data_IF_992157545911
#
_entry.id   IF_992157545911
#
_cell.length_a   1.000
_cell.length_b   1.000
_cell.length_c   1.000
_cell.angle_alpha   90.00
_cell.angle_beta   90.00
_cell.angle_gamma   90.00
#
_symmetry.space_group_name_H-M   'P 1'
#
loop_
_entity.id
_entity.type
_entity.pdbx_description
1 polymer ?
#
# COMPACT_ATOMS: atom_id res chain seq x y z
N UNK A 1 -70.87 12.79 -41.66
CA UNK A 1 -71.92 12.00 -42.16
C UNK A 1 -71.09 10.90 -42.99
N UNK A 2 -70.84 9.74 -42.86
CA UNK A 2 -69.97 8.42 -43.78
C UNK A 2 -71.00 8.52 -45.47
N UNK A 3 -70.01 8.52 -46.72
CA UNK A 3 -69.99 7.88 -47.86
C UNK A 3 -69.09 7.58 -48.75
N UNK A 4 -68.54 6.36 -48.52
CA UNK A 4 -67.37 5.82 -49.04
C UNK A 4 -67.83 5.17 -50.53
N UNK A 5 -67.09 5.68 -51.74
CA UNK A 5 -66.55 4.74 -52.42
C UNK A 5 -66.26 5.29 -53.90
N UNK A 6 -64.80 4.94 -54.34
CA UNK A 6 -64.47 4.81 -55.86
C UNK A 6 -63.24 4.71 -56.01
N UNK A 7 -62.92 3.71 -56.38
CA UNK A 7 -61.58 3.36 -57.19
C UNK A 7 -60.86 4.12 -58.07
N UNK A 8 -59.65 3.94 -58.36
CA UNK A 8 -58.96 4.25 -59.44
C UNK A 8 -57.02 4.54 -59.70
N UNK A 9 -56.62 3.69 -59.57
CA UNK A 9 -54.95 3.52 -60.31
C UNK A 9 -53.91 4.34 -59.23
N UNK A 10 -52.61 3.93 -59.41
CA UNK A 10 -51.92 2.42 -60.35
C UNK A 10 -50.40 2.90 -59.77
N UNK A 11 -49.53 2.07 -59.14
CA UNK A 11 -48.38 1.10 -58.95
C UNK A 11 -47.64 1.91 -58.50
N UNK A 12 -46.66 1.53 -57.57
CA UNK A 12 -45.50 1.00 -57.82
C UNK A 12 -44.88 0.22 -56.81
N UNK A 13 -43.91 -0.60 -57.14
CA UNK A 13 -42.74 -1.50 -56.48
C UNK A 13 -42.66 -0.81 -55.05
N UNK A 14 -42.31 -1.90 -54.12
CA UNK A 14 -41.09 -1.79 -52.87
C UNK A 14 -40.73 -3.08 -52.47
N UNK A 15 -39.65 -3.65 -52.58
CA UNK A 15 -39.31 -4.80 -52.24
C UNK A 15 -39.81 -5.33 -51.03
N UNK A 16 -40.29 -6.50 -50.40
CA UNK A 16 -40.26 -6.90 -49.07
C UNK A 16 -39.31 -7.32 -48.94
N UNK A 17 -37.71 -7.12 -48.40
CA UNK A 17 -37.14 -8.18 -47.05
C UNK A 17 -37.40 -7.78 -46.15
N UNK A 18 -37.66 -9.24 -45.46
CA UNK A 18 -37.97 -9.52 -44.11
C UNK A 18 -36.43 -9.92 -43.75
N UNK A 19 -36.41 -8.25 -42.66
CA UNK A 19 -34.77 -8.86 -41.65
C UNK A 19 -35.45 -8.98 -40.27
N UNK A 20 -35.10 -10.44 -40.26
CA UNK A 20 -35.62 -10.70 -38.78
C UNK A 20 -34.69 -9.95 -37.49
N UNK A 21 -35.87 -9.66 -36.56
CA UNK A 21 -34.94 -8.58 -35.07
C UNK A 21 -34.94 -10.22 -33.83
N UNK A 22 -33.45 -10.57 -34.00
CA UNK A 22 -32.82 -11.28 -33.46
C UNK A 22 -32.66 -10.39 -31.76
N UNK A 23 -33.43 -10.24 -30.72
CA UNK A 23 -33.04 -9.61 -29.54
C UNK A 23 -31.80 -10.11 -29.01
N UNK A 24 -30.69 -9.56 -29.31
CA UNK A 24 -29.50 -10.30 -28.32
C UNK A 24 -29.98 -9.09 -27.13
N UNK A 25 -29.88 -9.84 -26.15
CA UNK A 25 -29.50 -9.55 -24.46
C UNK A 25 -28.09 -9.49 -24.02
N UNK A 26 -27.47 -8.25 -24.44
CA UNK A 26 -26.06 -8.10 -24.20
C UNK A 26 -26.18 -8.34 -22.15
N UNK A 27 -25.64 -9.71 -21.63
CA UNK A 27 -25.16 -9.04 -19.90
C UNK A 27 -24.24 -7.99 -19.85
N UNK A 28 -24.14 -7.25 -19.35
CA UNK A 28 -23.66 -5.88 -19.08
C UNK A 28 -22.64 -6.32 -18.28
N UNK A 29 -21.17 -6.94 -18.54
CA UNK A 29 -20.12 -7.35 -17.68
C UNK A 29 -19.77 -6.54 -17.18
N UNK A 30 -19.88 -6.08 -15.89
CA UNK A 30 -19.45 -5.10 -14.82
C UNK A 30 -17.86 -5.31 -14.63
N UNK A 31 -16.63 -4.90 -15.63
CA UNK A 31 -15.39 -5.12 -15.76
C UNK A 31 -15.21 -4.22 -14.21
N UNK A 32 -15.05 -4.45 -13.35
CA UNK A 32 -13.90 -3.79 -12.68
C UNK A 32 -12.89 -3.78 -12.81
N UNK A 33 -12.02 -2.53 -12.68
CA UNK A 33 -10.87 -2.60 -13.60
C UNK A 33 -9.84 -2.90 -12.09
N UNK A 34 -9.13 -4.03 -12.77
CA UNK A 34 -8.31 -4.64 -12.24
C UNK A 34 -7.14 -3.52 -12.49
N UNK A 35 -6.85 -3.16 -10.74
CA UNK A 35 -5.44 -2.20 -10.28
C UNK A 35 -4.34 -3.48 -10.99
N UNK A 36 -3.91 -3.19 -11.25
CA UNK A 36 -2.39 -3.50 -11.05
C UNK A 36 -1.80 -3.80 -9.90
N UNK A 37 -1.45 -5.10 -9.20
CA UNK A 37 -0.98 -5.22 -7.81
C UNK A 37 0.44 -4.50 -8.20
N UNK A 38 0.64 -3.76 -8.16
CA UNK A 38 1.91 -2.61 -7.51
C UNK A 38 2.01 -3.37 -6.48
N UNK A 39 3.40 -3.59 -6.40
CA UNK A 39 4.40 -3.85 -5.48
C UNK A 39 4.70 -5.46 -4.81
N UNK A 40 4.11 -6.54 -5.03
CA UNK A 40 4.74 -8.14 -4.57
C UNK A 40 5.25 -8.42 -5.99
N UNK A 41 6.59 -8.66 -5.82
CA UNK A 41 7.74 -8.92 -6.90
C UNK A 41 7.96 -10.52 -6.78
N UNK A 42 8.11 -10.85 -5.56
CA UNK A 42 8.24 -11.94 -5.44
C UNK A 42 7.43 -13.38 -5.68
N UNK A 43 7.34 -14.16 -6.48
CA UNK A 43 7.13 -15.16 -6.92
C UNK A 43 5.83 -16.41 -6.05
N UNK A 44 6.58 -16.41 -5.07
CA UNK A 44 6.10 -17.17 -3.89
C UNK A 44 4.82 -16.28 -3.35
N UNK A 45 5.06 -15.06 -3.29
CA UNK A 45 3.73 -13.98 -2.88
C UNK A 45 2.56 -13.99 -3.82
N UNK A 46 3.13 -13.85 -4.82
CA UNK A 46 2.32 -13.90 -5.97
C UNK A 46 1.29 -14.46 -6.30
N UNK A 47 2.28 -16.08 -6.34
CA UNK A 47 1.14 -17.28 -6.15
C UNK A 47 0.27 -17.22 -4.50
N UNK A 48 0.65 -17.01 -4.04
CA UNK A 48 -0.32 -16.59 -2.39
C UNK A 48 -1.33 -16.15 -3.01
N UNK A 49 -1.11 -14.74 -3.32
CA UNK A 49 -2.45 -13.52 -3.58
C UNK A 49 -3.27 -14.37 -5.18
N UNK A 50 -2.39 -14.82 -5.98
CA UNK A 50 -3.42 -15.65 -7.03
C UNK A 50 -4.45 -16.70 -6.61
N UNK A 51 -3.66 -17.81 -5.61
CA UNK A 51 -4.07 -18.51 -5.14
C UNK A 51 -5.79 -18.41 -4.42
N UNK A 52 -5.38 -17.46 -3.59
CA UNK A 52 -6.89 -16.67 -2.47
C UNK A 52 -7.96 -16.38 -3.78
N UNK A 53 -7.47 -15.18 -4.75
CA UNK A 53 -8.56 -14.95 -5.82
C UNK A 53 -9.54 -16.11 -6.62
N UNK A 54 -8.07 -17.32 -6.67
CA UNK A 54 -9.03 -18.17 -7.47
C UNK A 54 -10.22 -19.40 -6.30
N UNK A 55 -9.90 -18.77 -5.27
CA UNK A 55 -11.07 -19.62 -4.18
C UNK A 55 -10.26 -20.20 -3.46
N UNK A 56 -8.82 -20.66 -3.44
CA UNK A 56 -8.29 -21.41 -2.65
C UNK A 56 -7.71 -20.64 -1.05
N UNK A 57 -8.34 -19.92 -0.69
CA UNK A 57 -8.04 -18.88 0.77
C UNK A 57 -7.20 -19.61 1.49
N UNK A 58 -7.51 -20.81 2.04
CA UNK A 58 -6.86 -21.63 3.01
C UNK A 58 -5.46 -21.98 2.82
N UNK A 59 -5.26 -22.43 1.07
CA UNK A 59 -3.95 -23.13 1.12
C UNK A 59 -3.39 -21.61 0.75
N UNK A 60 -3.48 -20.40 0.07
CA UNK A 60 -3.22 -19.16 0.30
C UNK A 60 -2.28 -18.66 1.88
N UNK A 61 -3.33 -18.85 2.71
CA UNK A 61 -2.95 -18.99 4.31
C UNK A 61 -2.20 -20.05 5.03
N UNK A 62 -2.22 -20.82 4.86
CA UNK A 62 -1.19 -21.97 4.93
C UNK A 62 0.39 -21.94 4.17
N UNK A 63 0.24 -21.30 2.76
CA UNK A 63 1.97 -20.62 2.00
C UNK A 63 2.25 -20.10 2.59
N UNK A 64 0.90 -18.82 3.11
CA UNK A 64 1.36 -17.29 3.85
C UNK A 64 2.15 -17.83 5.39
N UNK A 65 1.81 -18.24 6.05
CA UNK A 65 2.15 -18.86 7.11
C UNK A 65 3.53 -19.45 7.20
N UNK A 66 3.52 -20.80 6.51
CA UNK A 66 5.13 -21.44 6.43
C UNK A 66 6.03 -20.55 5.85
N UNK A 67 5.63 -19.20 4.78
CA UNK A 67 6.56 -18.61 4.55
C UNK A 67 7.31 -17.94 5.50
N UNK A 68 6.21 -17.30 6.33
CA UNK A 68 6.87 -16.39 7.40
C UNK A 68 7.58 -16.66 8.25
N UNK A 69 7.55 -18.24 8.76
CA UNK A 69 8.36 -18.95 9.09
C UNK A 69 9.78 -19.13 9.30
N UNK A 70 9.33 -18.89 7.78
CA UNK A 70 10.98 -19.42 7.31
C UNK A 70 11.86 -18.42 7.02
N UNK A 71 11.10 -17.16 7.07
CA UNK A 71 11.94 -15.63 7.11
C UNK A 71 12.34 -15.11 7.85
N UNK A 72 13.29 -14.65 8.31
CA UNK A 72 14.05 -13.90 9.26
C UNK A 72 13.21 -12.31 9.35
N UNK A 73 12.76 -11.86 10.84
CA UNK A 73 12.16 -11.15 11.19
C UNK A 73 12.84 -9.53 10.66
N UNK A 74 14.36 -9.91 10.71
CA UNK A 74 15.29 -8.93 9.60
C UNK A 74 15.35 -8.44 8.21
N UNK A 75 14.93 -9.62 7.70
CA UNK A 75 14.38 -10.02 6.36
C UNK A 75 13.48 -9.00 5.65
N UNK A 76 14.00 -8.09 4.49
CA UNK A 76 13.34 -7.37 4.21
C UNK A 76 12.30 -7.38 3.32
N UNK A 77 11.74 -8.45 3.01
CA UNK A 77 10.48 -9.77 2.82
C UNK A 77 9.99 -9.56 4.11
N UNK A 78 10.18 -9.88 5.03
CA UNK A 78 9.25 -9.85 6.09
C UNK A 78 7.86 -9.08 6.25
N UNK A 79 8.19 -7.98 5.98
CA UNK A 79 7.15 -6.84 6.29
C UNK A 79 5.86 -7.19 5.07
N UNK A 80 6.58 -7.49 3.78
CA UNK A 80 5.90 -7.52 2.81
C UNK A 80 5.01 -8.97 2.92
N UNK A 81 5.64 -10.46 3.76
CA UNK A 81 4.73 -11.44 4.04
C UNK A 81 3.56 -11.10 4.78
N UNK A 82 3.98 -10.28 5.76
CA UNK A 82 3.02 -9.90 6.69
C UNK A 82 1.93 -9.33 6.21
N UNK A 83 1.98 -8.04 5.01
CA UNK A 83 1.19 -7.83 4.45
C UNK A 83 0.12 -8.79 3.33
N UNK A 84 1.02 -9.67 3.08
CA UNK A 84 0.27 -10.25 1.90
C UNK A 84 -0.32 -11.36 2.80
N UNK A 85 -0.20 -11.73 4.38
CA UNK A 85 -1.08 -12.72 5.20
C UNK A 85 -2.51 -11.45 5.10
N UNK A 86 -2.53 -10.37 5.55
CA UNK A 86 -3.39 -9.76 5.59
C UNK A 86 -4.49 -9.79 4.59
N UNK A 87 -3.80 -9.55 3.22
CA UNK A 87 -4.24 -9.61 1.69
C UNK A 87 -5.03 -11.00 1.74
N UNK A 88 -4.63 -12.28 2.13
CA UNK A 88 -5.46 -13.13 2.41
C UNK A 88 -6.13 -13.71 3.50
N UNK A 89 -6.34 -12.81 4.44
CA UNK A 89 -6.89 -13.05 5.57
C UNK A 89 -8.07 -13.40 5.40
N UNK A 90 -8.94 -14.32 6.45
CA UNK A 90 -10.06 -14.46 6.05
C UNK A 90 -11.31 -13.76 6.79
N UNK A 91 -11.07 -13.15 7.46
CA UNK A 91 -12.33 -11.70 8.08
C UNK A 91 -11.12 -10.52 8.31
N UNK A 92 -11.79 -9.09 8.23
CA UNK A 92 -11.38 -8.05 8.94
C UNK A 92 -10.44 -7.70 9.79
N UNK A 93 -10.80 -8.97 10.82
CA UNK A 93 -10.25 -8.48 12.23
C UNK A 93 -8.52 -8.74 12.07
N UNK A 94 -8.31 -10.18 11.36
CA UNK A 94 -7.32 -10.77 11.10
C UNK A 94 -6.44 -9.84 10.14
N UNK A 95 -7.11 -9.21 9.15
CA UNK A 95 -6.51 -8.38 8.23
C UNK A 95 -5.68 -7.16 8.77
N UNK A 96 -6.65 -6.29 9.50
CA UNK A 96 -6.59 -5.27 10.55
C UNK A 96 -5.14 -5.84 11.49
N UNK A 97 -5.36 -6.65 12.11
CA UNK A 97 -3.78 -7.28 13.21
C UNK A 97 -2.66 -6.93 12.49
N UNK A 98 -2.98 -7.75 11.30
CA UNK A 98 -1.80 -7.86 10.20
C UNK A 98 -1.01 -6.75 9.28
N UNK A 99 -1.93 -5.79 9.14
CA UNK A 99 -1.85 -4.28 8.87
C UNK A 99 -1.24 -3.57 9.79
N UNK A 100 -1.71 -3.40 10.79
CA UNK A 100 -1.21 -3.03 12.12
C UNK A 100 0.50 -3.35 12.56
N UNK A 101 0.34 -4.39 12.07
CA UNK A 101 1.85 -5.20 12.40
C UNK A 101 2.59 -4.69 11.50
N UNK A 102 2.74 -4.20 10.44
CA UNK A 102 3.25 -3.72 9.28
C UNK A 102 3.38 -2.11 9.51
N UNK A 103 2.78 -1.57 9.69
CA UNK A 103 2.46 -0.06 10.11
C UNK A 103 2.82 0.21 11.31
N UNK A 104 3.23 -0.81 12.55
CA UNK A 104 3.89 0.01 13.47
C UNK A 104 5.21 -0.89 13.99
N UNK A 105 5.00 -1.98 13.71
CA UNK A 105 6.82 -2.29 13.68
C UNK A 105 7.44 -2.70 12.37
N UNK A 106 7.18 -2.42 11.23
CA UNK A 106 7.74 -2.26 10.41
C UNK A 106 7.76 -0.84 9.88
N UNK A 107 7.40 0.37 10.21
CA UNK A 107 6.78 1.50 10.09
C UNK A 107 7.81 2.10 9.10
N UNK A 108 9.30 1.73 8.84
CA UNK A 108 10.46 2.15 8.15
C UNK A 108 10.20 1.25 7.05
N UNK A 109 9.77 0.17 7.17
CA UNK A 109 9.62 -0.66 5.70
C UNK A 109 8.96 -0.09 4.62
N UNK A 110 9.29 -0.79 3.27
CA UNK A 110 8.68 0.15 2.11
C UNK A 110 7.11 -0.20 1.75
N UNK A 111 6.98 -1.02 2.66
CA UNK A 111 5.34 -1.38 2.81
C UNK A 111 4.28 -0.91 3.84
N UNK A 112 4.86 0.03 5.00
CA UNK A 112 4.52 0.57 5.89
C UNK A 112 3.07 1.95 5.77
N UNK A 113 3.57 2.57 4.27
CA UNK A 113 2.10 3.08 3.81
C UNK A 113 1.35 2.30 2.96
N UNK A 114 1.99 1.33 2.22
CA UNK A 114 0.79 0.43 2.05
C UNK A 114 0.04 0.23 2.55
N UNK A 115 0.21 -0.40 4.44
CA UNK A 115 -0.46 -0.75 4.68
C UNK A 115 -1.33 -0.05 5.46
N UNK A 116 -1.39 1.41 5.76
CA UNK A 116 -1.37 2.53 6.76
C UNK A 116 -2.71 2.51 5.39
N UNK A 117 -2.33 2.73 3.88
CA UNK A 117 -3.95 2.87 3.11
C UNK A 117 -4.73 2.15 2.80
N UNK A 118 -3.97 0.37 3.07
CA UNK A 118 -5.31 -0.36 3.04
C UNK A 118 -5.62 -0.49 4.43
N UNK A 119 -5.37 0.23 5.90
CA UNK A 119 -5.93 0.50 6.98
C UNK A 119 -7.24 1.42 6.89
N UNK A 120 -7.03 2.67 6.33
CA UNK A 120 -8.07 3.45 5.77
C UNK A 120 -8.95 2.86 4.74
N UNK A 121 -8.66 2.43 3.99
CA UNK A 121 -9.86 1.65 2.92
C UNK A 121 -10.60 0.38 4.13
N UNK A 122 -10.26 -0.02 5.01
CA UNK A 122 -10.46 -1.08 5.44
C UNK A 122 -11.74 -0.23 6.75
N UNK A 123 -10.96 0.94 7.17
CA UNK A 123 -12.08 1.53 8.45
C UNK A 123 -13.07 2.74 7.83
N UNK A 124 -12.59 2.93 6.10
CA UNK A 124 -13.50 3.62 5.50
C UNK A 124 -14.55 2.94 5.56
N UNK A 125 -14.28 1.12 4.56
CA UNK A 125 -15.51 0.51 4.36
C UNK A 125 -16.58 0.11 5.64
N UNK A 126 -16.03 -0.21 7.20
CA UNK A 126 -16.46 -0.28 8.20
C UNK A 126 -17.16 1.02 8.89
N UNK A 127 -17.33 2.74 7.93
CA UNK A 127 -17.39 3.81 8.74
C UNK A 127 -16.79 3.86 9.86
N UNK A 128 -15.86 3.85 9.92
CA UNK A 128 -14.89 4.15 11.26
C UNK A 128 -14.11 5.09 10.61
N UNK A 129 -14.61 6.75 10.35
CA UNK A 129 -14.19 7.54 9.23
C UNK A 129 -12.91 8.19 9.89
N UNK A 130 -13.15 7.75 11.67
CA UNK A 130 -12.42 8.98 12.42
C UNK A 130 -10.94 7.99 12.01
N UNK A 131 -10.83 6.67 12.23
CA UNK A 131 -9.95 5.94 12.22
C UNK A 131 -9.05 6.11 10.84
N UNK A 132 -9.77 5.91 9.48
CA UNK A 132 -9.56 6.55 8.58
C UNK A 132 -8.45 7.71 8.33
N UNK A 133 -9.36 8.47 8.98
CA UNK A 133 -8.71 10.05 8.79
C UNK A 133 -7.53 10.30 9.89
N UNK A 134 -7.29 9.31 10.92
CA UNK A 134 -6.03 9.30 11.61
C UNK A 134 -4.39 8.73 10.57
N UNK A 135 -5.26 7.72 9.96
CA UNK A 135 -4.49 6.97 8.87
C UNK A 135 -3.66 7.62 8.14
N UNK A 136 -4.54 8.09 7.78
CA UNK A 136 -4.42 9.30 6.33
C UNK A 136 -3.61 10.06 6.55
N UNK A 137 -3.67 11.01 7.82
CA UNK A 137 -3.13 12.03 8.14
C UNK A 137 -1.43 11.60 8.44
N UNK A 138 -1.75 10.40 8.99
CA UNK A 138 -0.29 9.72 9.32
C UNK A 138 0.92 9.52 8.07
N UNK A 139 -0.08 8.88 7.19
CA UNK A 139 0.49 8.71 5.90
C UNK A 139 1.13 10.13 5.39
N UNK A 140 0.80 11.33 5.54
CA UNK A 140 0.73 12.74 4.69
C UNK A 140 2.40 13.35 5.89
N UNK A 141 2.31 12.93 7.13
CA UNK A 141 3.35 13.49 7.71
C UNK A 141 4.69 12.55 8.04
N UNK A 142 4.43 10.93 8.12
CA UNK A 142 5.39 10.25 8.40
C UNK A 142 6.20 9.48 7.00
N UNK A 143 5.14 9.32 5.75
CA UNK A 143 5.66 9.30 4.27
C UNK A 143 5.48 10.13 3.39
N UNK A 144 6.05 11.80 3.19
CA UNK A 144 6.02 12.46 2.38
C UNK A 144 6.55 12.39 1.17
N UNK A 145 7.43 11.64 1.10
CA UNK A 145 7.51 11.33 -0.46
C UNK A 145 7.11 9.86 -0.83
N UNK A 146 5.99 9.13 -0.62
CA UNK A 146 5.25 8.21 -0.46
C UNK A 146 4.70 8.74 -2.40
N UNK A 147 4.72 7.34 -3.13
CA UNK A 147 3.95 7.61 -4.08
C UNK A 147 2.40 6.88 -3.97
N UNK A 148 2.17 7.11 -2.74
CA UNK A 148 0.80 6.94 -2.63
C UNK A 148 0.22 8.31 -2.14
N UNK A 149 0.63 9.17 -2.35
CA UNK A 149 0.11 10.51 -1.75
C UNK A 149 -0.79 11.16 -2.77
N UNK A 150 -0.76 10.88 -3.66
CA UNK A 150 -2.10 11.43 -4.60
C UNK A 150 -3.66 10.54 -4.63
N UNK A 151 -3.38 9.36 -4.23
CA UNK A 151 -3.98 8.32 -3.62
C UNK A 151 -4.96 8.49 -2.42
N UNK A 152 -3.91 8.88 -1.69
CA UNK A 152 -4.29 8.74 -0.35
C UNK A 152 -5.10 10.76 0.23
N UNK A 153 -4.74 11.31 -0.88
CA UNK A 153 -5.20 12.28 -1.31
C UNK A 153 -6.98 11.96 -1.03
N UNK A 154 -7.49 11.28 -2.39
CA UNK A 154 -8.26 10.54 -2.87
C UNK A 154 -9.54 10.52 -1.66
N UNK A 155 -8.90 9.10 -0.99
CA UNK A 155 -9.57 8.68 0.11
C UNK A 155 -9.93 9.80 1.53
N UNK A 156 -8.81 11.01 1.53
CA UNK A 156 -8.88 11.56 2.41
C UNK A 156 -10.38 12.44 2.39
N UNK A 157 -10.31 12.82 0.88
CA UNK A 157 -11.43 13.84 0.54
C UNK A 157 -12.66 13.40 0.51
N UNK A 158 -12.68 11.91 0.41
CA UNK A 158 -14.13 11.08 0.44
C UNK A 158 -14.16 11.23 1.96
N UNK A 159 -13.30 10.38 2.91
CA UNK A 159 -13.51 10.73 4.12
C UNK A 159 -14.26 11.69 4.93
N UNK A 160 -13.31 13.00 4.73
CA UNK A 160 -14.10 14.35 5.37
C UNK A 160 -14.84 15.34 4.86
N UNK A 161 -15.40 14.06 3.70
CA UNK A 161 -16.71 14.57 2.62
C UNK A 161 -17.70 13.84 3.98
N UNK A 162 -17.50 12.77 4.27
CA UNK A 162 -18.62 11.92 5.17
C UNK A 162 -18.72 11.79 6.20
N UNK A 163 -17.39 12.52 6.83
CA UNK A 163 -17.29 13.06 8.18
C UNK A 163 -17.78 14.90 8.52
N UNK A 164 -18.14 15.25 7.20
CA UNK A 164 -18.53 16.72 7.13
C UNK A 164 -17.87 17.37 7.41
N UNK A 165 -16.92 17.63 7.50
CA UNK A 165 -15.34 18.19 7.01
C UNK A 165 -14.97 19.05 5.58
N UNK A 166 -15.78 19.32 5.00
CA UNK A 166 -15.45 19.69 3.52
C UNK A 166 -14.20 20.41 3.22
N UNK A 167 -13.86 21.88 3.98
CA UNK A 167 -12.60 22.71 4.15
C UNK A 167 -11.24 21.46 4.14
N UNK A 168 -11.21 20.50 5.09
CA UNK A 168 -10.10 19.55 5.25
C UNK A 168 -10.35 18.93 4.02
N UNK A 169 -11.25 17.88 3.03
CA UNK A 169 -11.32 17.18 2.01
C UNK A 169 -10.91 18.85 1.16
N UNK A 170 -11.41 19.63 0.89
CA UNK A 170 -11.06 20.81 -0.40
C UNK A 170 -9.41 21.13 -0.11
N UNK A 171 -8.72 21.03 1.20
CA UNK A 171 -7.40 20.96 1.15
C UNK A 171 -6.30 19.94 0.50
N UNK A 172 -6.84 18.80 1.13
CA UNK A 172 -6.61 17.61 0.67
C UNK A 172 -6.58 17.22 -0.87
N UNK A 173 -7.72 17.19 -1.84
CA UNK A 173 -8.02 17.92 -2.84
C UNK A 173 -6.74 18.36 -3.68
N UNK A 174 -6.49 19.76 -3.00
CA UNK A 174 -5.39 20.35 -4.10
C UNK A 174 -4.04 20.00 -3.85
N UNK A 175 -3.83 19.04 -2.35
CA UNK A 175 -2.56 18.83 -2.57
C UNK A 175 -2.19 17.60 -3.35
N UNK A 176 -3.65 16.97 -3.19
CA UNK A 176 -3.05 15.69 -4.53
C UNK A 176 -3.35 16.18 -5.98
N UNK A 177 -3.64 17.48 -6.21
CA UNK A 177 -3.88 17.44 -7.78
C UNK A 177 -2.36 18.34 -8.37
N UNK A 178 -1.60 18.34 -7.22
CA UNK A 178 -0.03 19.45 -7.30
C UNK A 178 0.55 18.18 -7.17
N UNK A 179 0.18 16.75 -6.98
CA UNK A 179 1.13 15.68 -6.84
C UNK A 179 0.84 14.75 -7.88
N UNK A 180 -0.39 14.60 -8.67
CA UNK A 180 -0.92 13.78 -9.31
C UNK A 180 -1.18 13.92 -10.91
N UNK A 181 -0.44 15.02 -11.60
CA UNK A 181 0.22 15.43 -13.07
C UNK A 181 0.38 14.41 -13.82
N UNK A 182 1.32 13.37 -13.53
CA UNK A 182 1.16 12.16 -14.41
C UNK A 182 0.40 11.10 -14.38
N UNK A 183 -0.56 11.12 -13.66
CA UNK A 183 -1.56 9.87 -13.24
C UNK A 183 -3.02 10.46 -13.64
N UNK A 184 -3.32 10.59 -14.88
CA UNK A 184 -4.59 11.24 -15.66
C UNK A 184 -5.91 10.59 -14.82
N UNK A 185 -5.76 9.23 -14.50
CA UNK A 185 -7.04 8.56 -13.35
C UNK A 185 -7.22 9.34 -12.41
N UNK A 186 -5.95 9.68 -11.23
CA UNK A 186 -6.76 9.92 -10.16
C UNK A 186 -6.40 11.20 -10.31
N UNK A 187 -6.12 12.35 -11.30
CA UNK A 187 -6.63 13.67 -11.80
C UNK A 187 -8.04 13.77 -12.17
N UNK A 188 -8.70 12.83 -13.02
CA UNK A 188 -10.19 12.90 -12.86
C UNK A 188 -10.56 12.51 -11.69
N UNK A 189 -10.79 11.51 -10.71
CA UNK A 189 -10.85 11.36 -10.00
C UNK A 189 -11.12 12.47 -8.83
N UNK A 190 -9.51 12.89 -8.63
CA UNK A 190 -9.59 14.04 -7.72
C UNK A 190 -10.14 15.56 -8.05
N UNK A 191 -10.52 15.78 -9.48
CA UNK A 191 -10.94 16.82 -10.31
C UNK A 191 -12.95 17.02 -9.93
N UNK A 192 -12.69 15.64 -10.18
CA UNK A 192 -14.57 15.27 -10.02
C UNK A 192 -15.20 15.58 -8.33
N UNK A 193 -14.20 15.28 -7.73
CA UNK A 193 -14.74 15.74 -6.08
C UNK A 193 -14.24 17.38 -5.86
N UNK A 194 -13.18 18.14 -6.68
CA UNK A 194 -13.12 19.52 -6.26
C UNK A 194 -14.18 20.07 -6.88
N UNK A 195 -15.12 19.75 -7.60
CA UNK A 195 -16.10 20.82 -8.01
C UNK A 195 -16.90 21.01 -6.92
N UNK A 196 -17.10 20.26 -5.83
CA UNK A 196 -17.87 20.27 -4.48
C UNK A 196 -17.07 21.60 -4.16
N UNK A 197 -16.17 21.92 -3.93
CA UNK A 197 -14.84 22.98 -3.55
C UNK A 197 -14.94 24.34 -3.67
N UNK A 198 -15.46 24.71 -4.77
CA UNK A 198 -15.39 25.94 -5.04
C UNK A 198 -16.64 27.09 -4.37
N UNK A 199 -17.24 26.50 -3.63
CA UNK A 199 -18.48 27.13 -2.77
C UNK A 199 -17.88 27.58 -1.30
N UNK A 200 -17.19 26.16 -0.93
CA UNK A 200 -16.57 25.90 0.16
C UNK A 200 -15.27 27.20 0.10
N UNK A 201 -14.23 27.24 -0.95
CA UNK A 201 -13.01 28.24 -1.33
C UNK A 201 -13.92 29.31 -0.63
N UNK A 202 -14.90 29.90 -1.26
CA UNK A 202 -15.72 30.73 -1.63
C UNK A 202 -15.98 31.20 -0.02
N UNK A 203 -17.04 30.45 0.87
CA UNK A 203 -17.44 30.87 2.41
C UNK A 203 -16.08 30.93 2.90
N UNK A 204 -15.01 30.10 3.05
CA UNK A 204 -13.68 30.69 3.58
C UNK A 204 -13.31 31.94 3.58
N UNK A 205 -13.09 32.28 2.23
CA UNK A 205 -12.55 33.50 2.20
C UNK A 205 -13.29 35.02 1.91
N UNK A 206 -14.87 34.53 2.18
CA UNK A 206 -15.43 35.48 2.98
C UNK A 206 -15.70 35.51 4.42
N UNK A 207 -15.36 34.63 4.86
CA UNK A 207 -14.91 34.86 6.64
C UNK A 207 -13.83 36.10 7.19
N UNK A 208 -14.49 36.57 8.23
CA UNK A 208 -13.68 37.77 8.74
C UNK A 208 -12.04 36.94 9.47
N UNK A 209 -10.85 37.66 9.29
CA UNK A 209 -9.94 37.09 9.93
C UNK A 209 -10.31 36.81 11.63
N UNK A 210 -9.62 36.13 12.36
CA UNK A 210 -9.96 35.57 13.58
C UNK A 210 -9.65 36.87 14.21
N UNK A 211 -8.78 37.82 13.61
CA UNK A 211 -7.81 38.90 14.60
C UNK A 211 -8.81 39.99 14.75
N UNK A 212 -9.64 39.71 13.87
CA UNK A 212 -10.94 40.80 13.74
C UNK A 212 -12.31 41.02 14.66
N UNK A 213 -12.43 39.59 15.99
CA UNK A 213 -13.36 39.95 16.73
C UNK A 213 -12.88 41.05 17.86
N UNK A 214 -13.67 41.86 18.18
CA UNK A 214 -13.82 43.17 19.12
C UNK A 214 -13.81 41.65 20.34
N UNK A 215 -13.26 42.30 21.24
CA UNK A 215 -13.31 41.58 22.57
C UNK A 215 -14.27 40.99 23.40
N UNK A 216 -14.49 40.03 22.75
CA UNK A 216 -15.02 38.79 24.56
C UNK A 216 -14.20 38.95 25.09
N UNK A 217 -14.22 40.08 26.14
CA UNK A 217 -13.14 40.08 27.21
C UNK A 217 -12.57 38.39 27.98
N UNK A 218 -11.91 38.42 28.14
CA UNK A 218 -11.65 36.99 29.04
C UNK A 218 -11.92 37.35 30.62
N UNK A 219 -13.00 36.86 30.02
CA UNK A 219 -14.14 36.75 31.48
C UNK A 219 -13.24 35.33 32.29
N UNK A 220 -11.68 36.56 33.15
CA UNK A 220 -11.75 35.48 34.38
C UNK A 220 -12.56 34.54 34.97
N UNK A 221 -12.64 33.61 34.68
CA UNK A 221 -13.44 32.62 35.72
C UNK A 221 -13.38 32.83 37.27
N UNK A 222 -14.11 33.78 37.34
CA UNK A 222 -14.81 34.12 38.79
C UNK A 222 -14.68 32.40 39.26
N UNK A 223 -14.39 32.51 40.31
CA UNK A 223 -14.77 31.07 41.04
C UNK A 223 -15.36 31.73 41.86
N UNK A 224 -16.71 30.99 41.46
CA UNK A 224 -17.80 30.94 42.14
C UNK A 224 -17.45 29.61 43.00
N UNK A 225 -16.99 29.66 44.26
CA UNK A 225 -16.95 28.68 44.78
C UNK A 225 -18.13 27.85 45.39
N UNK A 226 -18.23 26.68 44.83
CA UNK A 226 -18.90 25.52 45.23
C UNK A 226 -18.21 25.21 46.47
N UNK A 227 -19.38 24.57 47.45
CA UNK A 227 -19.03 23.94 48.66
C UNK A 227 -18.18 22.90 48.61
N UNK A 228 -18.07 22.49 49.43
CA UNK A 228 -16.86 20.80 49.49
C UNK A 228 -17.98 20.00 49.55
N UNK A 229 -18.40 19.20 48.40
CA UNK A 229 -18.77 17.51 48.73
C UNK A 229 -18.05 16.80 49.19
N UNK A 230 -18.49 16.15 50.28
CA UNK A 230 -17.29 15.61 50.98
C UNK A 230 -17.05 14.22 49.85
N UNK A 231 -15.64 14.10 49.84
CA UNK A 231 -15.36 12.56 49.63
C UNK A 231 -16.04 11.15 50.28
N UNK A 232 -17.12 10.59 49.57
CA UNK A 232 -17.02 9.36 50.03
C UNK A 232 -15.80 8.55 49.39
N UNK A 233 -15.33 7.66 50.44
CA UNK A 233 -13.86 7.34 49.87
C UNK A 233 -14.56 5.89 49.25
N UNK A 234 -13.62 5.60 48.12
CA UNK A 234 -13.50 4.31 47.30
C UNK A 234 -13.23 3.52 48.04
N UNK A 235 -13.65 2.37 48.22
CA UNK A 235 -13.45 0.76 48.53
C UNK A 235 -12.31 0.45 47.76
N UNK A 236 -11.25 0.17 48.24
CA UNK A 236 -9.65 -0.48 47.69
C UNK A 236 -10.25 -2.12 47.75
N UNK A 237 -9.84 -3.05 46.55
CA UNK A 237 -9.93 -4.09 46.55
C UNK A 237 -8.61 -4.85 47.30
N UNK A 238 -9.32 -5.82 48.17
CA UNK A 238 -8.60 -6.29 48.87
C UNK A 238 -7.60 -7.30 48.26
N UNK A 239 -6.11 -7.14 49.14
CA UNK A 239 -4.97 -8.22 48.64
C UNK A 239 -5.35 -9.61 48.55
N UNK A 240 -5.24 -10.48 47.67
CA UNK A 240 -5.35 -12.01 47.24
C UNK A 240 -3.85 -12.27 48.34
N UNK A 241 -4.02 -13.00 50.18
CA UNK A 241 -3.00 -13.83 50.58
C UNK A 241 -2.33 -14.95 49.65
N UNK A 242 -1.32 -15.88 49.07
CA UNK A 242 -1.04 -16.80 48.85
C UNK A 242 -0.90 -17.71 50.27
N UNK A 243 -1.88 -18.85 50.45
CA UNK A 243 -1.73 -19.99 51.03
C UNK A 243 -1.32 -21.31 50.23
N UNK A 244 -0.68 -22.58 50.98
CA UNK A 244 0.79 -22.89 51.17
C UNK A 244 1.33 -23.85 49.91
N UNK A 245 2.14 -23.49 49.98
CA UNK A 245 2.99 -25.64 49.32
C UNK A 245 2.76 -26.46 49.87
N UNK A 246 2.58 -27.13 49.61
CA UNK A 246 3.01 -29.05 49.90
C UNK A 246 3.78 -29.56 49.19
N UNK A 247 4.98 -30.19 50.09
CA UNK A 247 6.28 -30.35 49.68
C UNK A 247 6.53 -31.94 49.03
N UNK A 248 7.29 -32.37 47.78
CA UNK A 248 7.60 -33.58 47.12
C UNK A 248 8.24 -34.38 48.12
N UNK A 249 8.77 -35.98 47.80
CA UNK A 249 9.87 -36.12 47.63
C UNK A 249 10.91 -36.66 46.92
N UNK A 250 11.61 -36.36 47.35
CA UNK A 250 13.20 -36.00 46.76
C UNK A 250 13.76 -37.23 45.80
N UNK A 251 14.49 -37.50 44.84
CA UNK A 251 15.72 -38.66 44.87
C UNK A 251 17.08 -37.59 44.75
N UNK A 252 18.11 -38.40 45.66
CA UNK A 252 19.12 -37.27 46.14
C UNK A 252 20.63 -38.45 45.54
N UNK A 253 21.45 -38.29 45.59
CA UNK A 253 22.65 -37.68 44.55
C UNK A 253 23.54 -38.89 43.88
N UNK A 254 23.73 -38.58 42.91
CA UNK A 254 25.51 -39.13 42.26
C UNK A 254 26.06 -38.37 41.66
N UNK A 255 27.28 -38.08 41.50
CA UNK A 255 28.83 -37.26 40.63
C UNK A 255 29.26 -38.29 41.05
N UNK A 256 30.79 -38.07 39.99
CA UNK A 256 30.96 -37.36 38.70
C UNK A 256 31.70 -38.53 37.68
N UNK A 257 31.26 -37.24 36.42
CA UNK A 257 32.16 -37.50 35.23
C UNK A 257 33.38 -38.72 34.81
N UNK A 258 33.87 -38.68 33.50
CA UNK A 258 34.73 -38.14 33.20
C UNK A 258 33.93 -37.42 31.72
N UNK A 259 34.90 -36.16 31.13
CA UNK A 259 34.61 -35.84 29.58
C UNK A 259 35.89 -36.27 29.02
N UNK A 260 35.74 -36.64 27.39
CA UNK A 260 36.84 -36.38 26.70
C UNK A 260 36.88 -35.04 25.95
N UNK A 261 37.64 -34.29 26.23
CA UNK A 261 38.26 -32.90 25.29
C UNK A 261 37.56 -32.83 24.06
N UNK A 262 37.79 -31.22 24.65
CA UNK A 262 37.45 -29.87 23.37
C UNK A 262 38.99 -30.05 22.93
N UNK A 263 39.37 -29.57 21.79
CA UNK A 263 40.71 -28.39 21.27
C UNK A 263 40.18 -27.43 21.44
N UNK A 264 41.12 -26.68 22.26
CA UNK A 264 40.84 -24.84 22.20
C UNK A 264 42.26 -24.92 21.20
N UNK A 265 42.57 -23.68 20.89
CA UNK A 265 42.48 -23.31 19.32
C UNK A 265 44.14 -22.14 19.32
N UNK A 266 44.57 -21.91 18.34
CA UNK A 266 46.03 -21.43 18.43
C UNK A 266 45.34 -19.84 18.33
N UNK A 267 46.02 -19.07 18.83
CA UNK A 267 46.21 -17.34 18.52
C UNK A 267 47.56 -17.26 18.58
N UNK A 268 48.34 -16.25 18.56
CA UNK A 268 47.77 -15.01 17.66
C UNK A 268 48.35 -14.27 16.63
N UNK A 269 48.18 -12.91 16.03
CA UNK A 269 49.20 -11.77 15.62
C UNK A 269 49.11 -11.85 14.06
N UNK A 270 48.84 -10.67 13.58
CA UNK A 270 48.99 -9.63 13.82
C UNK A 270 47.84 -8.26 13.37
N UNK A 271 47.83 -7.11 14.04
CA UNK A 271 47.21 -6.01 13.80
C UNK A 271 45.78 -5.38 13.11
N UNK A 272 45.22 -5.20 14.78
CA UNK A 272 43.91 -4.01 14.42
C UNK A 272 44.84 -2.96 14.61
N UNK A 273 44.03 -1.59 13.45
CA UNK A 273 43.94 -0.12 14.43
C UNK A 273 42.85 0.00 14.92
N UNK A 274 42.92 0.74 16.04
CA UNK A 274 41.65 1.18 17.01
C UNK A 274 41.56 2.37 16.31
N UNK A 275 40.02 2.68 16.68
CA UNK A 275 39.16 3.68 16.29
C UNK A 275 39.09 5.38 15.70
N UNK A 276 39.32 6.04 15.18
CA UNK A 276 38.96 7.73 15.19
C UNK A 276 37.62 7.88 14.68
N UNK A 277 37.17 8.29 16.32
CA UNK A 277 35.36 9.02 15.66
C UNK A 277 35.85 10.24 14.56
N UNK A 278 34.99 10.04 13.34
CA UNK A 278 34.24 10.87 12.59
C UNK A 278 32.95 10.62 12.15
N UNK A 279 31.92 11.71 12.95
CA UNK A 279 30.94 12.35 12.32
C UNK A 279 29.93 11.62 11.51
N UNK A 280 28.55 11.72 12.05
CA UNK A 280 27.37 11.35 11.05
C UNK A 280 27.25 12.12 9.88
N UNK A 281 27.24 11.63 8.83
CA UNK A 281 26.68 11.64 7.08
C UNK A 281 25.83 10.61 7.27
N UNK A 282 24.37 10.75 6.40
CA UNK A 282 23.64 9.94 6.45
C UNK A 282 23.82 8.81 5.07
N UNK A 283 23.72 7.33 5.75
CA UNK A 283 24.00 6.66 4.47
C UNK A 283 23.26 6.87 3.44
N UNK A 284 23.32 7.40 2.29
CA UNK A 284 22.23 7.19 1.06
C UNK A 284 23.15 5.70 0.65
N UNK A 285 22.06 5.02 0.35
CA UNK A 285 22.08 3.72 -0.05
C UNK A 285 22.00 3.88 -2.22
N UNK A 286 23.47 3.74 -2.03
CA UNK A 286 23.70 3.56 -3.42
C UNK A 286 22.97 2.39 -4.36
N UNK A 287 22.14 1.87 -3.99
CA UNK A 287 22.10 0.21 -4.56
C UNK A 287 21.45 1.17 -6.27
N UNK A 288 21.75 0.61 -7.51
CA UNK A 288 21.61 1.19 -8.75
C UNK A 288 20.15 0.46 -9.03
N UNK A 289 19.23 1.15 -10.02
CA UNK A 289 18.08 0.48 -10.16
C UNK A 289 18.35 0.12 -12.13
N UNK A 290 17.32 -0.41 -12.37
CA UNK A 290 17.54 -1.02 -14.02
C UNK A 290 16.26 -0.97 -14.17
N UNK A 291 15.86 -1.20 -15.85
CA UNK A 291 14.39 -1.51 -16.16
C UNK A 291 14.22 -2.68 -16.53
N UNK A 292 13.85 -3.79 -16.37
CA UNK A 292 13.89 -4.83 -16.62
C UNK A 292 12.78 -5.30 -18.36
N UNK A 293 13.05 -5.68 -19.51
CA UNK A 293 12.56 -5.21 -20.48
C UNK A 293 11.94 -7.09 -20.65
N UNK A 294 12.73 -8.01 -20.46
CA UNK A 294 12.15 -9.40 -20.78
C UNK A 294 12.83 -10.43 -19.58
N UNK A 295 11.90 -11.39 -19.17
CA UNK A 295 12.64 -12.70 -19.12
C UNK A 295 12.53 -14.08 -20.05
N UNK A 296 13.23 -14.37 -20.31
CA UNK A 296 12.89 -15.37 -21.23
C UNK A 296 14.15 -16.65 -21.14
N UNK A 297 12.90 -17.97 -21.40
CA UNK A 297 13.89 -18.72 -21.31
C UNK A 297 15.22 -19.20 -22.30
N UNK A 298 15.44 -19.21 -23.02
CA UNK A 298 15.76 -19.18 -24.24
C UNK A 298 17.48 -18.16 -24.74
N UNK A 299 18.06 -18.53 -24.21
CA UNK A 299 19.90 -17.66 -24.52
C UNK A 299 19.86 -17.11 -25.65
N UNK A 300 19.50 -17.27 -26.72
CA UNK A 300 19.91 -17.00 -27.94
C UNK A 300 18.67 -15.95 -28.12
N UNK A 301 17.32 -15.69 -27.66
CA UNK A 301 16.31 -14.63 -28.06
C UNK A 301 16.52 -13.85 -26.80
N UNK A 302 17.49 -13.97 -25.81
CA UNK A 302 18.22 -12.86 -24.64
C UNK A 302 19.26 -11.93 -25.43
N UNK A 303 19.85 -12.72 -26.01
CA UNK A 303 20.87 -12.31 -26.56
C UNK A 303 20.94 -11.89 -27.66
N UNK A 304 20.16 -11.81 -28.72
CA UNK A 304 19.45 -11.54 -30.12
C UNK A 304 18.47 -10.14 -29.46
N UNK A 305 17.78 -9.93 -28.41
CA UNK A 305 16.88 -8.69 -27.97
C UNK A 305 18.37 -7.96 -27.34
N UNK A 306 18.94 -8.44 -26.77
CA UNK A 306 20.28 -7.31 -26.05
C UNK A 306 21.33 -6.62 -27.12
N UNK A 307 20.99 -7.09 -28.11
CA UNK A 307 22.00 -6.95 -29.76
C UNK A 307 21.02 -6.09 -30.29
N UNK A 308 19.65 -5.55 -30.22
CA UNK A 308 18.87 -4.68 -30.81
C UNK A 308 18.89 -3.50 -29.90
N UNK A 309 19.02 -3.74 -28.83
CA UNK A 309 18.99 -3.25 -27.94
C UNK A 309 20.48 -2.25 -27.85
N UNK A 310 21.27 -2.84 -27.88
CA UNK A 310 22.75 -1.84 -28.22
C UNK A 310 23.07 -0.96 -29.21
N UNK A 311 22.10 -1.66 -30.45
CA UNK A 311 22.11 -1.00 -31.78
C UNK A 311 21.08 0.40 -31.95
N UNK A 312 20.37 0.36 -30.60
CA UNK A 312 19.00 1.51 -30.19
C UNK A 312 19.96 2.45 -29.06
N UNK A 313 21.52 2.67 -29.03
CA UNK A 313 22.04 2.72 -28.19
C UNK A 313 21.65 2.76 -26.96
N UNK A 314 20.89 1.71 -26.48
CA UNK A 314 20.84 1.43 -25.01
C UNK A 314 21.91 0.29 -24.42
N UNK A 315 22.48 -0.02 -23.10
CA UNK A 315 23.08 -0.29 -22.39
C UNK A 315 22.26 -1.89 -21.66
N UNK A 316 22.24 -2.58 -22.24
CA UNK A 316 21.53 -4.10 -21.56
C UNK A 316 22.91 -4.94 -20.90
N UNK A 317 22.04 -5.42 -19.74
CA UNK A 317 22.68 -6.44 -19.06
C UNK A 317 21.76 -7.69 -19.23
N UNK A 318 22.53 -8.89 -19.54
CA UNK A 318 21.57 -10.30 -19.21
C UNK A 318 21.89 -10.99 -18.23
N UNK A 319 21.17 -10.72 -17.23
CA UNK A 319 21.12 -11.37 -15.54
C UNK A 319 20.37 -12.95 -15.96
N UNK A 320 21.51 -13.56 -15.59
CA UNK A 320 20.55 -15.52 -15.58
C UNK A 320 20.25 -15.56 -14.09
N UNK A 321 18.94 -15.60 -14.14
CA UNK A 321 17.97 -16.32 -12.63
C UNK A 321 16.95 -16.96 -12.76
N UNK A 322 17.24 -18.33 -11.78
CA UNK A 322 16.10 -19.09 -11.76
C UNK A 322 16.03 -19.78 -13.06
N UNK A 323 16.48 -20.01 -14.27
CA UNK A 323 16.76 -20.71 -15.37
C UNK A 323 16.43 -19.80 -16.70
N UNK A 324 16.00 -18.08 -16.38
CA UNK A 324 15.73 -17.41 -17.14
C UNK A 324 16.56 -16.13 -17.34
N UNK A 325 16.70 -15.84 -18.56
CA UNK A 325 17.29 -15.08 -19.14
C UNK A 325 16.50 -13.88 -18.99
N UNK A 326 17.33 -12.79 -17.88
CA UNK A 326 16.58 -11.79 -17.46
C UNK A 326 17.24 -9.99 -18.36
N UNK A 327 16.92 -9.92 -19.42
CA UNK A 327 17.57 -8.24 -19.88
C UNK A 327 16.85 -7.61 -19.53
N UNK A 328 18.12 -6.10 -18.93
CA UNK A 328 17.71 -5.21 -18.34
C UNK A 328 18.19 -3.76 -18.83
N UNK A 329 17.79 -2.78 -19.14
CA UNK A 329 18.25 -1.87 -19.64
C UNK A 329 18.46 -0.49 -18.68
N UNK A 330 19.29 0.59 -18.67
CA UNK A 330 19.80 1.82 -18.32
C UNK A 330 20.96 1.41 -16.66
N UNK A 331 21.08 2.10 -16.29
CA UNK A 331 22.23 2.34 -14.93
C UNK A 331 20.99 3.75 -14.32
N UNK A 332 20.50 3.51 -13.20
CA UNK A 332 20.05 5.09 -12.73
C UNK A 332 20.49 4.59 -11.08
N UNK A 333 20.43 5.53 -10.62
CA UNK A 333 21.01 5.88 -9.31
C UNK A 333 20.12 6.03 -8.31
N UNK A 334 18.69 6.36 -8.84
CA UNK A 334 17.07 5.95 -7.72
C UNK A 334 16.39 5.16 -8.70
N UNK A 335 15.97 5.05 -7.69
CA UNK A 335 14.05 4.00 -8.39
C UNK A 335 13.42 5.32 -9.06
N UNK A 336 12.84 6.37 -8.25
CA UNK A 336 12.24 7.26 -8.90
C UNK A 336 12.85 7.94 -10.62
N UNK A 337 14.21 7.84 -10.76
CA UNK A 337 14.86 7.91 -12.12
C UNK A 337 14.62 7.14 -12.91
N UNK A 338 14.67 5.62 -12.65
CA UNK A 338 14.51 4.71 -13.69
C UNK A 338 12.95 4.40 -14.02
N UNK A 339 12.00 4.96 -12.91
CA UNK A 339 10.69 4.98 -13.25
C UNK A 339 10.62 5.92 -14.10
N UNK A 340 10.72 6.96 -13.89
CA UNK A 340 10.70 8.38 -15.34
C UNK A 340 11.15 7.75 -16.23
N UNK A 341 12.10 7.02 -16.59
CA UNK A 341 12.49 6.27 -17.98
C UNK A 341 11.49 5.31 -18.48
N UNK A 342 10.47 5.02 -17.98
CA UNK A 342 9.77 4.10 -18.11
C UNK A 342 8.86 4.17 -19.17
N UNK A 343 8.05 5.52 -19.17
CA UNK A 343 7.03 6.37 -20.43
C UNK A 343 8.11 6.17 -22.22
N UNK A 344 9.16 6.33 -22.27
CA UNK A 344 10.08 6.63 -22.90
C UNK A 344 10.37 5.48 -23.47
N UNK A 345 10.89 4.25 -22.68
CA UNK A 345 11.44 3.01 -23.00
C UNK A 345 10.24 2.28 -23.22
N UNK A 346 8.55 2.57 -22.82
CA UNK A 346 7.75 1.80 -23.26
C UNK A 346 7.46 2.26 -24.72
N UNK A 347 7.49 3.32 -25.19
CA UNK A 347 6.95 4.12 -26.45
C UNK A 347 8.28 3.08 -27.45
N UNK A 348 9.97 3.24 -26.84
CA UNK A 348 10.48 2.56 -27.67
C UNK A 348 10.17 0.84 -28.26
N UNK A 349 9.84 0.46 -27.04
CA UNK A 349 10.54 -1.09 -26.74
C UNK A 349 9.47 -1.91 -27.15
N UNK A 350 8.29 -1.34 -26.34
CA UNK A 350 6.79 -1.91 -26.11
C UNK A 350 6.87 -2.95 -24.63
N UNK A 351 5.63 -3.38 -24.35
CA UNK A 351 5.36 -4.51 -23.68
C UNK A 351 5.68 -4.03 -22.31
N UNK A 352 5.49 -5.10 -20.94
CA UNK A 352 5.43 -4.44 -19.60
C UNK A 352 6.53 -4.58 -18.93
N UNK A 353 7.50 -3.35 -19.36
CA UNK A 353 8.48 -2.82 -18.59
C UNK A 353 8.39 -2.42 -16.96
N UNK A 354 9.64 -2.37 -16.18
CA UNK A 354 9.70 -2.68 -14.49
C UNK A 354 11.10 -2.68 -14.17
N UNK A 355 10.91 -1.35 -12.99
CA UNK A 355 12.36 -0.80 -12.71
C UNK A 355 12.26 -2.27 -11.28
N UNK A 356 13.64 -2.66 -11.33
CA UNK A 356 14.13 -3.52 -10.22
C UNK A 356 15.88 -2.71 -9.59
N UNK A 357 15.79 -3.45 -8.62
CA UNK A 357 17.11 -2.83 -8.20
C UNK A 357 18.30 -3.83 -8.25
N UNK A 358 19.29 -3.46 -8.37
CA UNK A 358 20.57 -4.46 -8.61
C UNK A 358 21.06 -4.57 -7.19
N UNK A 359 22.04 -5.92 -6.49
CA UNK A 359 22.09 -5.80 -5.56
C UNK A 359 23.72 -5.22 -5.20
#
# INVERSE_FOLDING_TARGET
MNGNDGKGKRIRRAWRTLAARTLFCLPVLAVFPVLPALAQTDPRLVDIIRQAQEGRGDSARTKARRLLAATSPTDTLYPQIIYTQAMVASDANEMRRQLQRVAVEYSTASWADDALLRLVQLDYASGNLEGAARNLERIRLDYPDSPLLPQTSYWAARTYFDQKAPEQACRWIADGLAQSRSNVELQNQLGYLDQRCAGIRAEIAARPPIDSQPGLASGGTDTAALPPEQAEPVPTPPPSNPTPVATAPAPTPDEPAPAPARPEPPAPAKTSPEPAAVASRPAQTTGRFRVQVTAVRVPATAQALADRLRKQGLTPVIVQEAGLHKVRVGDYATRPEAAAALPDLKAKLGGSLFVVAEP
#
